data_IF_138892430474
#
_entry.id   IF_138892430474
#
_cell.length_a   1.000
_cell.length_b   1.000
_cell.length_c   1.000
_cell.angle_alpha   90.00
_cell.angle_beta   90.00
_cell.angle_gamma   90.00
#
_symmetry.space_group_name_H-M   'P 1'
#
loop_
_entity.id
_entity.type
_entity.pdbx_description
1 polymer ?
#
# COMPACT_ATOMS: atom_id res chain seq x y z
N UNK A 1 18.59 -9.53 23.50
CA UNK A 1 18.16 -7.98 24.06
C UNK A 1 17.42 -6.81 22.82
N UNK A 2 18.48 -6.24 22.14
CA UNK A 2 18.65 -5.37 21.27
C UNK A 2 18.36 -5.29 19.67
N UNK A 3 18.03 -6.80 19.31
CA UNK A 3 17.90 -6.91 17.96
C UNK A 3 16.32 -7.02 18.43
N UNK A 4 15.70 -7.45 19.39
CA UNK A 4 14.32 -8.34 19.45
C UNK A 4 13.77 -6.70 19.89
N UNK A 5 13.65 -5.63 20.30
CA UNK A 5 13.67 -4.38 20.42
C UNK A 5 13.30 -3.62 19.16
N UNK A 6 14.29 -3.93 18.49
CA UNK A 6 14.48 -3.41 17.12
C UNK A 6 13.56 -3.86 16.29
N UNK A 7 13.29 -5.49 15.96
CA UNK A 7 12.48 -6.29 15.40
C UNK A 7 10.89 -5.74 16.01
N UNK A 8 10.38 -5.42 17.35
CA UNK A 8 9.56 -4.92 17.80
C UNK A 8 9.16 -3.47 16.93
N UNK A 9 10.02 -2.55 17.21
CA UNK A 9 10.32 -0.86 16.69
C UNK A 9 9.38 -1.35 14.97
N UNK A 10 10.01 -1.86 14.01
CA UNK A 10 9.96 -2.34 12.81
C UNK A 10 8.65 -2.59 12.56
N UNK A 11 8.04 -4.22 13.72
CA UNK A 11 6.71 -4.38 13.34
C UNK A 11 5.35 -3.08 13.90
N UNK A 12 5.76 -2.38 14.81
CA UNK A 12 5.01 -1.21 15.22
C UNK A 12 5.03 -0.32 14.45
N UNK A 13 5.66 0.14 13.45
CA UNK A 13 5.89 1.03 12.98
C UNK A 13 5.16 0.39 11.51
N UNK A 14 5.40 -0.64 10.96
CA UNK A 14 4.29 -1.20 9.80
C UNK A 14 2.53 -1.56 10.35
N UNK A 15 2.75 -1.65 11.21
CA UNK A 15 1.65 -2.27 11.60
C UNK A 15 0.11 -1.09 11.52
N UNK A 16 0.90 -0.31 11.89
CA UNK A 16 -0.15 1.11 11.53
C UNK A 16 -0.65 1.26 10.19
N UNK A 17 0.11 1.04 8.87
CA UNK A 17 0.23 0.98 7.42
C UNK A 17 -0.63 -0.27 7.19
N UNK A 18 -0.39 -1.65 7.56
CA UNK A 18 -0.54 -2.97 7.59
C UNK A 18 -2.64 -2.88 7.55
N UNK A 19 -2.87 -2.42 8.81
CA UNK A 19 -4.55 -2.50 9.10
C UNK A 19 -5.48 -1.91 8.26
N UNK A 20 -4.83 -0.50 7.87
CA UNK A 20 -5.97 0.09 7.00
C UNK A 20 -6.12 -0.59 5.80
N UNK A 21 -5.46 -0.76 4.84
CA UNK A 21 -5.72 -1.96 3.69
C UNK A 21 -6.97 -2.80 3.70
N UNK A 22 -6.99 -3.71 4.83
CA UNK A 22 -8.18 -4.54 4.96
C UNK A 22 -9.43 -4.16 5.40
N UNK A 23 -8.93 -2.95 6.22
CA UNK A 23 -10.37 -2.64 6.86
C UNK A 23 -10.74 -1.40 6.23
N UNK A 24 -10.24 -0.91 4.93
CA UNK A 24 -11.04 -0.12 4.07
C UNK A 24 -11.37 -0.66 3.02
N UNK A 25 -10.74 -1.89 2.14
CA UNK A 25 -11.36 -2.62 1.35
C UNK A 25 -12.71 -3.46 2.03
N UNK A 26 -12.28 -4.14 3.00
CA UNK A 26 -13.32 -4.65 3.78
C UNK A 26 -14.72 -4.18 3.80
N UNK A 27 -14.67 -2.99 4.56
CA UNK A 27 -16.01 -1.84 4.85
C UNK A 27 -16.45 -1.65 3.65
N UNK A 28 -15.71 -1.46 2.39
CA UNK A 28 -16.46 -0.94 1.22
C UNK A 28 -16.78 -2.16 0.90
N UNK A 29 -16.72 -3.24 0.91
CA UNK A 29 -16.96 -4.65 0.57
C UNK A 29 -18.01 -5.32 1.20
N UNK A 30 -18.18 -4.25 2.28
CA UNK A 30 -19.41 -4.58 3.17
C UNK A 30 -19.43 -6.23 3.69
N UNK A 31 -17.76 -6.66 3.78
CA UNK A 31 -17.62 -7.45 5.12
C UNK A 31 -18.26 -7.30 6.62
N UNK A 32 -18.12 -8.35 7.07
CA UNK A 32 -18.62 -8.69 8.65
C UNK A 32 -17.80 -8.02 9.68
N UNK A 33 -17.65 -7.66 10.55
CA UNK A 33 -16.78 -7.07 11.22
C UNK A 33 -15.94 -8.04 11.71
N UNK A 34 -16.33 -9.61 11.86
CA UNK A 34 -15.38 -11.20 11.90
C UNK A 34 -14.98 -11.23 10.71
N UNK A 35 -15.26 -10.86 9.15
CA UNK A 35 -14.50 -11.10 8.07
C UNK A 35 -13.35 -10.11 8.28
N UNK A 36 -13.68 -8.81 8.79
CA UNK A 36 -12.89 -7.67 8.56
C UNK A 36 -11.54 -7.72 9.70
N UNK A 37 -12.07 -8.90 10.98
CA UNK A 37 -10.74 -9.13 11.78
C UNK A 37 -10.08 -9.94 11.15
N UNK A 38 -11.03 -11.02 10.39
CA UNK A 38 -10.08 -11.98 9.61
C UNK A 38 -9.00 -11.54 8.85
N UNK A 39 -9.94 -10.82 7.88
CA UNK A 39 -8.61 -9.50 6.65
C UNK A 39 -7.66 -9.12 7.31
N UNK A 40 -7.57 -8.56 8.13
CA UNK A 40 -6.29 -7.81 9.21
C UNK A 40 -5.32 -8.66 9.88
N UNK A 41 -5.62 -9.96 10.38
CA UNK A 41 -5.18 -11.16 10.97
C UNK A 41 -4.10 -11.65 9.21
N UNK A 42 -5.25 -12.27 8.46
CA UNK A 42 -4.09 -12.86 7.63
C UNK A 42 -3.31 -11.97 6.99
N UNK A 43 -3.48 -10.61 6.94
CA UNK A 43 -3.12 -9.46 6.23
C UNK A 43 -1.25 -9.41 7.04
N UNK A 44 -1.59 -9.58 8.13
CA UNK A 44 -0.77 -9.47 9.39
C UNK A 44 0.47 -10.65 8.91
N UNK A 45 0.02 -11.71 8.98
CA UNK A 45 0.48 -12.81 8.78
C UNK A 45 1.14 -12.47 7.36
N UNK A 46 0.63 -12.64 6.06
CA UNK A 46 0.94 -12.35 4.76
C UNK A 46 2.25 -11.55 4.79
N UNK A 47 2.20 -10.16 5.41
CA UNK A 47 3.22 -9.56 5.19
C UNK A 47 4.39 -9.99 5.95
N UNK A 48 4.34 -10.82 6.96
CA UNK A 48 4.87 -11.46 8.28
C UNK A 48 5.99 -12.96 6.42
N UNK A 49 5.14 -13.70 5.82
CA UNK A 49 5.32 -14.29 4.58
C UNK A 49 6.16 -13.72 3.74
N UNK A 50 5.70 -12.91 3.07
CA UNK A 50 5.90 -11.49 1.99
C UNK A 50 7.68 -10.80 2.36
N UNK A 51 7.46 -10.21 3.53
CA UNK A 51 8.46 -9.91 4.32
C UNK A 51 9.96 -10.97 4.56
N UNK A 52 9.59 -12.36 4.22
CA UNK A 52 10.77 -13.58 5.18
C UNK A 52 11.24 -13.70 3.55
N UNK A 53 10.42 -13.98 2.70
CA UNK A 53 10.48 -14.42 0.88
C UNK A 53 11.27 -13.14 0.95
N UNK A 54 11.10 -12.05 0.70
CA UNK A 54 12.18 -10.42 0.45
C UNK A 54 13.23 -10.30 0.95
N UNK A 55 13.81 -10.38 2.56
CA UNK A 55 15.15 -10.65 2.59
C UNK A 55 15.72 -11.71 2.85
N UNK A 56 15.17 -12.67 2.53
CA UNK A 56 15.85 -13.76 2.01
C UNK A 56 16.63 -13.77 0.54
N UNK A 57 18.05 -14.41 0.98
CA UNK A 57 18.92 -14.00 -0.40
C UNK A 57 19.07 -14.93 -1.60
N UNK A 58 18.09 -16.50 -0.94
CA UNK A 58 17.48 -17.10 -2.16
C UNK A 58 16.49 -16.95 -3.17
N UNK A 59 15.65 -16.27 -2.34
CA UNK A 59 14.00 -16.13 -3.33
C UNK A 59 13.91 -14.80 -3.42
N UNK A 60 14.74 -13.89 -2.65
CA UNK A 60 14.31 -12.17 -2.65
C UNK A 60 16.01 -11.26 -2.76
N UNK A 61 16.02 -10.23 -2.72
CA UNK A 61 16.86 -8.86 -2.79
C UNK A 61 17.62 -9.40 -1.63
N UNK A 62 17.23 -10.33 -0.52
CA UNK A 62 18.78 -10.25 0.55
C UNK A 62 18.95 -8.70 1.80
N UNK A 63 17.84 -7.78 0.76
CA UNK A 63 17.82 -6.81 1.57
C UNK A 63 17.29 -6.97 2.95
N UNK A 64 16.93 -5.94 4.13
CA UNK A 64 16.51 -5.71 5.52
C UNK A 64 15.08 -5.24 4.69
N UNK A 65 14.21 -5.19 3.80
CA UNK A 65 13.09 -4.78 3.46
C UNK A 65 11.61 -5.55 3.79
N UNK A 66 10.99 -4.83 4.56
CA UNK A 66 9.63 -5.27 4.86
C UNK A 66 8.43 -4.95 4.10
N UNK A 67 7.83 -6.04 3.43
CA UNK A 67 6.99 -6.18 2.49
C UNK A 67 5.57 -5.59 3.41
N UNK A 68 4.90 -5.06 2.70
CA UNK A 68 3.16 -4.94 3.54
C UNK A 68 2.07 -4.77 2.38
N UNK A 69 0.94 -4.63 2.71
CA UNK A 69 0.20 -4.50 1.25
C UNK A 69 -0.18 -3.50 0.60
N UNK A 70 -0.28 -3.14 -0.60
CA UNK A 70 -0.05 -1.71 -1.55
C UNK A 70 -1.75 -1.47 -1.45
N UNK A 71 -0.88 0.08 -0.85
CA UNK A 71 -2.54 1.11 -1.55
C UNK A 71 -2.98 1.19 -2.48
N UNK A 72 -2.01 1.04 -3.55
CA UNK A 72 -2.28 1.15 -4.96
C UNK A 72 -3.24 -0.01 -5.74
N UNK A 73 -3.57 -1.21 -4.67
CA UNK A 73 -4.55 -1.73 -5.29
C UNK A 73 -5.77 -1.83 -4.94
N UNK A 74 -6.23 -1.05 -3.64
CA UNK A 74 -7.18 -0.42 -2.97
C UNK A 74 -8.57 -0.41 -3.78
N UNK A 75 -8.52 0.61 -4.92
CA UNK A 75 -9.22 1.17 -5.29
C UNK A 75 -9.58 0.63 -6.38
N UNK A 76 -8.68 -0.70 -7.32
CA UNK A 76 -8.98 -1.58 -8.07
C UNK A 76 -9.88 -3.11 -7.27
N UNK A 77 -9.39 -3.04 -6.26
CA UNK A 77 -9.77 -4.16 -5.02
C UNK A 77 -11.11 -3.69 -4.79
N UNK A 78 -11.64 -2.74 -4.22
CA UNK A 78 -12.44 -2.18 -4.60
C UNK A 78 -13.77 -2.50 -5.33
N UNK A 79 -13.54 -1.82 -6.50
CA UNK A 79 -14.09 -1.60 -7.80
C UNK A 79 -14.56 -3.02 -8.36
N UNK A 80 -13.57 -3.83 -8.66
CA UNK A 80 -13.91 -5.33 -8.96
C UNK A 80 -14.88 -6.20 -7.85
N UNK A 81 -14.22 -6.22 -6.69
CA UNK A 81 -14.94 -6.68 -5.41
C UNK A 81 -16.37 -6.68 -5.91
N UNK A 82 -17.09 -4.86 -5.67
CA UNK A 82 -18.39 -4.99 -5.83
C UNK A 82 -19.17 -4.87 -7.34
N UNK A 83 -18.17 -4.40 -8.42
CA UNK A 83 -19.26 -4.92 -9.59
C UNK A 83 -19.09 -6.41 -10.66
N UNK A 84 -17.58 -7.47 -10.26
CA UNK A 84 -17.59 -8.87 -10.71
C UNK A 84 -17.19 -10.16 -9.40
N UNK A 85 -17.75 -9.68 -8.19
CA UNK A 85 -17.50 -10.27 -7.09
C UNK A 85 -15.85 -10.65 -6.51
N UNK A 86 -16.02 -11.11 -5.62
CA UNK A 86 -15.02 -11.63 -4.48
C UNK A 86 -14.03 -12.76 -5.12
N UNK A 87 -14.96 -13.24 -6.07
CA UNK A 87 -13.73 -15.05 -6.68
C UNK A 87 -13.20 -14.21 -7.69
N UNK A 88 -13.98 -13.09 -8.54
CA UNK A 88 -13.20 -12.52 -9.40
C UNK A 88 -11.99 -11.98 -9.10
N UNK A 89 -12.18 -11.10 -8.46
CA UNK A 89 -11.10 -10.51 -7.87
C UNK A 89 -9.85 -11.11 -7.30
N UNK A 90 -9.95 -12.01 -6.03
CA UNK A 90 -9.44 -13.44 -5.84
C UNK A 90 -8.46 -13.73 -7.29
N UNK A 91 -9.29 -14.76 -8.25
CA UNK A 91 -8.71 -14.79 -9.34
C UNK A 91 -7.94 -14.32 -10.13
N UNK A 92 -8.29 -13.08 -10.51
CA UNK A 92 -7.52 -11.78 -11.32
C UNK A 92 -6.37 -11.16 -10.52
N UNK A 93 -6.07 -11.68 -8.96
CA UNK A 93 -5.07 -11.49 -8.28
C UNK A 93 -4.76 -12.34 -8.87
N UNK A 94 -4.74 -13.82 -8.45
CA UNK A 94 -3.49 -14.60 -8.53
C UNK A 94 -2.77 -14.64 -10.04
N UNK A 95 -3.91 -14.54 -11.23
CA UNK A 95 -2.84 -14.56 -12.63
C UNK A 95 -2.10 -13.40 -12.69
N UNK A 96 -2.51 -12.47 -12.04
CA UNK A 96 -1.55 -10.92 -12.28
C UNK A 96 -0.41 -11.51 -11.38
N UNK A 97 -0.55 -11.45 -10.19
CA UNK A 97 0.72 -12.67 -9.65
C UNK A 97 1.28 -13.77 -10.62
N UNK A 98 0.87 -14.64 -11.20
CA UNK A 98 1.68 -15.35 -12.26
C UNK A 98 2.60 -14.55 -13.35
N UNK A 99 1.51 -13.57 -13.51
CA UNK A 99 2.53 -12.50 -14.71
C UNK A 99 3.28 -11.85 -14.03
N UNK A 100 3.69 -11.43 -13.10
CA UNK A 100 5.04 -10.33 -12.44
C UNK A 100 5.93 -11.82 -12.52
N UNK A 101 5.54 -13.17 -11.98
CA UNK A 101 6.48 -13.68 -12.00
C UNK A 101 7.15 -14.04 -13.29
N UNK A 102 6.45 -14.29 -14.34
CA UNK A 102 7.08 -14.40 -15.75
C UNK A 102 7.68 -13.31 -16.44
N UNK A 103 7.18 -12.00 -15.87
CA UNK A 103 7.66 -10.70 -16.36
C UNK A 103 9.22 -9.99 -15.52
N UNK A 104 8.75 -11.35 -14.40
CA UNK A 104 10.17 -10.46 -13.12
C UNK A 104 11.97 -10.63 -14.16
N UNK A 105 12.25 -11.65 -14.59
CA UNK A 105 13.59 -12.04 -15.61
C UNK A 105 13.58 -10.20 -16.38
N UNK A 106 12.59 -9.58 -17.32
CA UNK A 106 12.55 -9.26 -17.90
C UNK A 106 12.75 -7.70 -17.33
N UNK A 107 11.79 -7.57 -16.04
CA UNK A 107 11.32 -6.46 -15.97
C UNK A 107 12.27 -5.63 -15.50
N UNK A 108 13.80 -5.74 -15.20
CA UNK A 108 15.01 -5.41 -15.18
C UNK A 108 15.53 -4.23 -16.20
N UNK A 109 14.92 -4.67 -17.14
CA UNK A 109 15.23 -3.76 -18.90
C UNK A 109 13.84 -3.08 -19.31
N UNK A 110 13.09 -3.11 -18.10
CA UNK A 110 11.75 -2.68 -18.44
C UNK A 110 12.03 -1.30 -17.53
N UNK A 111 12.11 -1.29 -16.38
CA UNK A 111 12.54 -0.07 -15.63
C UNK A 111 12.94 1.17 -16.11
N UNK A 112 13.44 1.11 -17.24
CA UNK A 112 14.05 2.35 -17.97
C UNK A 112 12.58 2.90 -18.78
N UNK A 113 11.67 2.51 -18.66
CA UNK A 113 10.55 2.58 -19.00
C UNK A 113 9.32 3.48 -18.24
N UNK A 114 10.08 3.54 -17.01
CA UNK A 114 9.45 4.19 -15.88
C UNK A 114 10.50 5.04 -15.16
N UNK A 115 10.84 6.06 -15.99
CA UNK A 115 11.79 7.42 -15.62
C UNK A 115 10.65 8.14 -14.07
N UNK A 116 11.70 8.98 -13.15
CA UNK A 116 11.03 9.60 -12.54
C UNK A 116 9.63 10.39 -12.81
N UNK A 117 9.75 11.14 -14.23
CA UNK A 117 8.49 11.42 -14.46
C UNK A 117 7.17 11.04 -14.32
N UNK A 118 7.41 9.54 -14.57
CA UNK A 118 6.28 8.18 -14.39
C UNK A 118 6.30 8.01 -13.48
N UNK A 119 6.83 7.47 -12.96
CA UNK A 119 6.85 6.83 -11.24
C UNK A 119 6.18 8.36 -10.42
N UNK A 120 6.67 9.01 -10.48
CA UNK A 120 6.40 10.57 -9.54
C UNK A 120 5.12 10.96 -9.87
N UNK A 121 4.77 10.87 -11.24
CA UNK A 121 3.35 11.45 -11.52
C UNK A 121 2.33 9.99 -11.14
N UNK A 122 2.76 8.69 -11.31
CA UNK A 122 1.35 7.80 -10.82
C UNK A 122 1.38 7.54 -8.97
N UNK A 123 2.85 8.32 -8.76
CA UNK A 123 2.61 7.60 -7.14
C UNK A 123 1.55 8.89 -6.48
N UNK A 124 1.89 10.68 -7.37
CA UNK A 124 1.19 11.29 -6.83
C UNK A 124 -0.15 11.00 -7.36
N UNK A 125 -0.74 10.84 -8.27
CA UNK A 125 -2.47 9.84 -8.50
C UNK A 125 -2.96 9.18 -7.25
N UNK A 126 -1.93 8.25 -7.28
CA UNK A 126 -2.52 7.38 -6.24
C UNK A 126 -3.02 8.00 -4.79
N UNK A 127 -1.94 8.77 -4.13
CA UNK A 127 -2.08 9.53 -3.30
C UNK A 127 -3.24 10.61 -3.34
N UNK A 128 -3.66 11.20 -4.48
CA UNK A 128 -4.46 12.13 -4.36
C UNK A 128 -6.01 11.27 -4.53
N UNK A 129 -5.90 9.98 -5.72
CA UNK A 129 -7.43 9.37 -5.49
C UNK A 129 -7.98 8.51 -4.68
N UNK A 130 -6.61 8.01 -3.37
CA UNK A 130 -6.97 7.90 -2.00
C UNK A 130 -7.95 8.62 -0.75
N UNK A 131 -7.66 9.79 -0.76
CA UNK A 131 -7.42 11.01 -0.20
C UNK A 131 -9.33 11.29 -0.14
N UNK A 132 -10.05 10.88 -1.15
CA UNK A 132 -11.63 11.07 -0.55
C UNK A 132 -12.12 10.14 -0.07
N UNK A 133 -11.63 8.79 0.37
CA UNK A 133 -12.07 7.60 1.06
C UNK A 133 -11.00 8.51 2.58
N UNK A 134 -10.17 8.61 2.52
CA UNK A 134 -9.29 9.69 3.53
C UNK A 134 -10.89 10.54 4.39
N UNK A 135 -11.59 11.37 3.72
CA UNK A 135 -12.42 12.44 3.66
C UNK A 135 -14.28 11.63 4.18
N UNK A 136 -13.95 10.81 3.68
CA UNK A 136 -15.50 9.94 3.93
C UNK A 136 -15.59 9.67 5.41
N UNK A 137 -14.41 8.58 5.45
CA UNK A 137 -13.92 8.26 6.58
C UNK A 137 -14.04 9.01 7.91
N UNK A 138 -13.07 10.20 7.72
CA UNK A 138 -13.17 11.20 8.82
C UNK A 138 -14.72 11.50 9.17
N UNK A 139 -15.64 11.96 7.84
CA UNK A 139 -16.77 12.04 8.30
C UNK A 139 -17.84 11.29 9.16
N UNK A 140 -17.33 9.81 9.21
CA UNK A 140 -18.03 8.87 9.98
C UNK A 140 -18.80 7.67 8.97
N UNK A 141 -18.07 7.67 7.43
CA UNK A 141 -18.10 6.57 6.20
C UNK A 141 -19.54 7.15 5.81
N UNK A 142 -19.14 7.14 4.19
CA UNK A 142 -20.02 7.32 3.19
C UNK A 142 -21.58 6.69 3.94
N UNK A 143 -23.00 6.90 3.89
CA UNK A 143 -23.81 6.48 3.97
C UNK A 143 -24.13 6.23 4.99
N UNK A 144 -23.46 6.49 6.12
CA UNK A 144 -23.65 6.47 7.79
C UNK A 144 -24.73 7.47 8.53
N UNK A 145 -25.98 7.33 9.44
CA UNK A 145 -26.75 8.24 9.56
C UNK A 145 -26.22 9.76 10.53
N UNK A 146 -25.05 9.20 10.87
CA UNK A 146 -23.65 10.38 11.32
C UNK A 146 -22.81 10.88 10.53
N UNK A 147 -22.93 10.62 9.09
CA UNK A 147 -21.76 11.24 8.44
C UNK A 147 -22.23 13.00 8.43
N UNK A 148 -21.26 13.72 8.25
CA UNK A 148 -20.98 15.16 8.27
C UNK A 148 -21.03 15.19 9.91
N UNK A 149 -21.63 14.27 10.73
CA UNK A 149 -22.11 15.33 12.61
C UNK A 149 -20.07 15.26 13.17
N UNK A 150 -20.48 16.39 13.15
CA UNK A 150 -19.29 17.53 14.11
C UNK A 150 -18.03 16.75 15.07
N UNK A 151 -19.41 15.68 15.89
CA UNK A 151 -18.05 14.80 16.73
C UNK A 151 -17.41 14.05 15.64
N UNK A 152 -17.71 13.49 14.37
CA UNK A 152 -17.03 12.70 13.82
C UNK A 152 -15.43 13.51 13.10
N UNK A 153 -15.74 14.67 12.59
CA UNK A 153 -14.83 15.45 12.16
C UNK A 153 -13.85 16.29 13.33
N UNK A 154 -13.96 16.47 14.45
CA UNK A 154 -13.67 16.65 15.22
C UNK A 154 -12.30 15.58 16.39
N UNK A 155 -13.20 14.53 16.29
CA UNK A 155 -12.39 13.25 16.25
C UNK A 155 -11.14 12.82 15.46
N UNK A 156 -11.70 13.02 14.26
CA UNK A 156 -10.53 12.69 13.12
C UNK A 156 -9.83 13.43 13.23
N UNK A 157 -10.13 14.47 13.11
CA UNK A 157 -8.89 15.64 13.07
C UNK A 157 -8.16 16.35 14.27
N UNK A 158 -8.83 15.66 15.66
CA UNK A 158 -8.08 15.24 16.84
C UNK A 158 -6.98 13.90 16.73
N UNK A 159 -7.55 13.07 15.74
CA UNK A 159 -6.14 11.58 15.53
C UNK A 159 -4.94 12.40 14.41
N UNK A 160 -5.76 13.02 13.85
CA UNK A 160 -4.77 13.81 12.86
C UNK A 160 -4.06 14.90 13.53
N UNK A 161 -4.07 15.61 14.21
CA UNK A 161 -3.40 16.75 15.37
C UNK A 161 -2.64 15.67 16.15
N UNK A 162 -3.03 14.58 16.91
CA UNK A 162 -1.78 14.16 17.76
C UNK A 162 -0.63 13.63 16.81
N UNK A 163 -0.92 13.02 15.46
CA UNK A 163 -0.09 12.64 14.38
C UNK A 163 0.94 13.72 14.10
N UNK A 164 0.71 14.72 13.56
CA UNK A 164 1.11 15.65 13.38
C UNK A 164 1.77 16.45 14.63
N UNK A 165 1.64 17.09 15.92
CA UNK A 165 2.23 17.13 17.11
C UNK A 165 3.35 15.87 17.37
N UNK A 166 3.40 14.57 16.99
CA UNK A 166 4.02 13.77 17.20
C UNK A 166 5.04 13.69 16.08
N UNK A 167 4.96 13.96 14.84
CA UNK A 167 5.76 14.12 14.01
C UNK A 167 6.50 15.42 14.04
N UNK A 168 6.20 16.34 14.78
CA UNK A 168 6.83 17.77 15.02
C UNK A 168 7.72 17.48 16.12
N UNK A 169 7.72 17.20 17.11
CA UNK A 169 7.56 17.41 18.80
C UNK A 169 8.86 15.79 19.02
N UNK A 170 8.40 14.67 18.50
CA UNK A 170 9.39 13.10 18.71
C UNK A 170 10.32 13.07 17.71
N UNK A 171 11.87 12.24 17.88
CA UNK A 171 12.16 11.42 17.71
C UNK A 171 12.93 10.58 17.50
N UNK A 172 13.31 9.68 16.67
CA UNK A 172 13.73 8.51 16.89
C UNK A 172 12.77 7.04 16.89
N UNK A 173 12.25 6.36 17.35
CA UNK A 173 11.21 5.67 17.50
C UNK A 173 9.61 5.83 17.48
N UNK A 174 9.32 7.00 18.77
CA UNK A 174 8.21 7.47 18.79
C UNK A 174 8.08 8.30 17.54
N UNK A 175 8.60 9.03 16.60
CA UNK A 175 8.19 9.86 15.37
C UNK A 175 7.66 7.86 14.74
N UNK A 176 8.41 7.55 14.45
CA UNK A 176 8.23 6.32 13.77
C UNK A 176 7.01 5.37 14.01
N UNK A 177 6.45 5.77 15.02
CA UNK A 177 5.18 4.92 15.31
C UNK A 177 4.08 5.86 15.88
N UNK A 178 4.24 7.37 15.03
CA UNK A 178 3.06 8.68 15.55
C UNK A 178 2.33 8.09 15.04
N UNK A 179 2.04 7.40 13.59
CA UNK A 179 0.36 7.20 12.99
C UNK A 179 0.25 6.23 14.51
N UNK A 180 0.11 5.04 14.47
CA UNK A 180 -0.25 3.84 15.71
C UNK A 180 -0.83 4.62 16.92
N UNK A 181 0.14 5.12 17.75
CA UNK A 181 0.26 6.61 18.39
C UNK A 181 -1.52 7.28 18.65
N UNK A 182 -1.24 7.61 17.35
CA UNK A 182 -2.53 8.80 16.77
C UNK A 182 -3.68 7.81 16.94
N UNK A 183 -4.07 6.88 16.39
CA UNK A 183 -5.18 5.57 16.31
C UNK A 183 -5.48 5.39 17.20
N UNK A 184 -4.21 4.96 18.57
CA UNK A 184 -4.47 4.42 19.82
C UNK A 184 -5.47 5.30 20.92
N UNK A 185 -5.00 6.36 20.64
CA UNK A 185 -5.32 7.78 21.57
C UNK A 185 -6.92 8.19 20.64
N UNK A 186 -6.52 8.17 19.86
CA UNK A 186 -7.87 8.35 19.06
C UNK A 186 -9.24 7.71 18.97
N UNK A 187 -8.84 6.18 19.16
CA UNK A 187 -9.72 5.25 19.72
C UNK A 187 -10.48 5.28 20.91
N UNK A 188 -8.98 5.98 21.96
CA UNK A 188 -9.75 5.73 23.12
C UNK A 188 -10.35 7.09 23.55
N UNK A 189 -10.07 8.52 22.94
CA UNK A 189 -10.94 9.46 22.88
C UNK A 189 -12.31 9.22 22.24
N UNK A 190 -12.36 8.29 21.03
CA UNK A 190 -13.82 7.85 20.62
C UNK A 190 -14.41 6.70 21.66
N UNK A 191 -13.95 6.33 22.64
CA UNK A 191 -14.25 5.17 23.48
C UNK A 191 -14.83 6.18 24.49
N UNK A 192 -14.11 7.08 25.14
CA UNK A 192 -15.03 7.99 26.10
C UNK A 192 -16.10 8.71 25.54
N UNK A 193 -16.41 8.97 24.25
CA UNK A 193 -17.73 9.55 23.51
C UNK A 193 -18.31 8.22 23.78
N UNK A 194 -18.17 7.02 23.67
CA UNK A 194 -19.71 6.07 23.62
C UNK A 194 -18.88 4.99 22.26
N UNK A 195 -18.41 5.81 21.25
CA UNK A 195 -18.46 5.40 20.18
C UNK A 195 -17.39 4.04 19.29
N UNK A 196 -17.09 3.29 20.76
CA UNK A 196 -16.24 2.11 20.31
C UNK A 196 -16.95 0.90 20.97
N UNK A 197 -17.14 -0.26 20.73
CA UNK A 197 -18.06 -1.33 21.08
C UNK A 197 -16.74 -2.88 20.91
N UNK A 198 -16.53 -2.49 22.74
CA UNK A 198 -15.70 -3.75 23.00
C UNK A 198 -16.38 -5.41 23.04
N UNK A 199 -17.78 -5.54 22.93
CA UNK A 199 -18.10 -6.45 22.91
C UNK A 199 -17.33 -7.33 21.56
N UNK A 200 -16.47 -7.19 20.51
CA UNK A 200 -16.73 -8.02 19.01
C UNK A 200 -14.88 -8.23 19.72
N UNK A 201 -14.33 -7.75 20.56
CA UNK A 201 -12.86 -7.84 20.88
C UNK A 201 -13.27 -9.18 21.76
N UNK A 202 -14.28 -9.46 22.66
CA UNK A 202 -14.51 -10.60 24.00
C UNK A 202 -14.62 -11.46 23.06
N UNK A 203 -15.59 -11.70 21.95
CA UNK A 203 -15.98 -12.76 20.98
C UNK A 203 -15.34 -13.30 20.03
N UNK A 204 -14.20 -12.72 19.85
CA UNK A 204 -13.12 -13.10 19.12
C UNK A 204 -12.46 -14.16 19.93
N UNK A 205 -11.70 -15.10 19.14
CA UNK A 205 -11.25 -16.54 19.26
C UNK A 205 -9.61 -15.34 19.59
N UNK A 206 -8.64 -16.34 20.60
CA UNK A 206 -7.62 -15.93 20.91
C UNK A 206 -6.52 -16.35 19.76
N UNK A 207 -6.87 -17.53 19.15
CA UNK A 207 -6.07 -18.39 17.53
C UNK A 207 -6.82 -18.51 16.80
N UNK A 208 -6.36 -18.19 15.69
CA UNK A 208 -6.87 -18.18 14.27
C UNK A 208 -5.94 -18.51 12.76
N UNK A 209 -6.03 -19.39 12.41
CA UNK A 209 -4.87 -19.97 11.64
C UNK A 209 -5.37 -19.35 10.13
N UNK A 210 -4.83 -18.78 9.49
CA UNK A 210 -5.22 -18.12 8.09
C UNK A 210 -5.49 -19.41 7.51
N UNK A 211 -6.62 -19.31 6.27
CA UNK A 211 -7.32 -20.80 6.13
C UNK A 211 -7.10 -20.06 4.41
N UNK A 212 -6.29 -21.02 3.59
CA UNK A 212 -7.11 -20.92 1.99
C UNK A 212 -8.51 -20.95 1.72
N UNK A 213 -8.58 -20.11 0.39
CA UNK A 213 -10.18 -19.95 0.26
C UNK A 213 -10.95 -19.42 0.84
N UNK A 214 -10.85 -18.61 2.02
CA UNK A 214 -11.95 -18.89 3.29
C UNK A 214 -12.86 -18.13 2.81
N UNK A 215 -12.98 -17.06 2.04
CA UNK A 215 -13.96 -16.12 1.29
C UNK A 215 -14.92 -16.57 0.30
N UNK A 216 -13.80 -16.92 -0.61
CA UNK A 216 -14.15 -17.72 -2.44
C UNK A 216 -12.92 -18.27 -2.99
N UNK A 217 -13.44 -19.15 -3.75
CA UNK A 217 -12.28 -19.79 -4.82
C UNK A 217 -12.15 -18.67 -5.63
N UNK A 218 -11.90 -19.05 -7.02
CA UNK A 218 -11.22 -18.59 -7.97
C UNK A 218 -12.38 -17.82 -9.42
N UNK A 219 -12.35 -16.96 -9.56
CA UNK A 219 -13.14 -17.02 -11.08
C UNK A 219 -12.01 -16.13 -11.74
N UNK A 220 -12.22 -16.52 -13.16
CA UNK A 220 -11.05 -15.55 -13.78
C UNK A 220 -11.78 -14.91 -14.48
N UNK A 221 -11.71 -13.25 -14.71
CA UNK A 221 -11.21 -12.25 -15.44
C UNK A 221 -10.25 -11.64 -16.11
N UNK A 222 -10.12 -12.04 -17.63
CA UNK A 222 -8.95 -10.83 -18.31
C UNK A 222 -8.94 -9.65 -17.93
N UNK A 223 -9.92 -8.94 -18.07
CA UNK A 223 -10.06 -7.24 -18.13
C UNK A 223 -9.43 -7.08 -16.64
N UNK A 224 -9.89 -7.93 -15.33
CA UNK A 224 -9.67 -7.67 -14.05
C UNK A 224 -8.35 -7.98 -14.11
N UNK A 225 -7.96 -8.98 -14.32
CA UNK A 225 -6.44 -9.44 -14.36
C UNK A 225 -5.84 -8.75 -15.36
N UNK A 226 -5.75 -7.85 -16.22
CA UNK A 226 -5.02 -7.25 -16.84
C UNK A 226 -4.75 -5.53 -15.95
N UNK A 227 -5.88 -4.99 -14.91
CA UNK A 227 -6.14 -4.17 -14.27
C UNK A 227 -5.37 -4.53 -13.35
N UNK A 228 -5.31 -5.59 -12.04
CA UNK A 228 -4.46 -6.04 -11.18
C UNK A 228 -2.86 -5.97 -11.90
N UNK A 229 -2.53 -6.42 -12.86
CA UNK A 229 -0.75 -6.63 -13.44
C UNK A 229 -0.87 -5.20 -14.26
N UNK A 230 -1.32 -4.14 -14.55
CA UNK A 230 -0.71 -2.96 -14.16
C UNK A 230 -0.34 -2.47 -13.22
N UNK A 231 -1.29 -2.44 -11.73
CA UNK A 231 -1.44 -1.97 -10.76
C UNK A 231 0.15 -3.09 -9.61
N UNK A 232 0.61 -3.74 -10.09
CA UNK A 232 1.48 -4.48 -9.85
C UNK A 232 2.67 -4.18 -10.36
N UNK A 233 3.01 -3.75 -11.41
CA UNK A 233 3.65 -3.30 -12.13
C UNK A 233 4.50 -2.16 -11.53
N UNK A 234 3.61 -0.86 -11.07
CA UNK A 234 3.50 -0.05 -10.36
C UNK A 234 4.17 -0.08 -9.09
N UNK A 235 3.51 -1.37 -8.33
CA UNK A 235 3.90 -1.41 -7.01
C UNK A 235 5.63 -2.29 -7.13
N UNK A 236 5.85 -2.75 -7.62
CA UNK A 236 7.28 -3.30 -8.66
C UNK A 236 8.04 -1.91 -8.67
N UNK A 237 8.06 -0.89 -9.56
CA UNK A 237 8.81 0.45 -9.72
C UNK A 237 8.78 1.22 -8.09
N UNK A 238 7.63 1.24 -7.13
CA UNK A 238 8.00 1.53 -6.05
C UNK A 238 9.01 0.69 -4.86
N UNK A 239 8.58 -0.54 -5.09
CA UNK A 239 9.70 -1.05 -4.64
C UNK A 239 11.02 -0.86 -5.04
N UNK A 240 11.45 -0.64 -6.45
CA UNK A 240 12.83 -0.34 -6.75
C UNK A 240 13.72 0.96 -6.09
N UNK A 241 12.67 1.75 -6.02
CA UNK A 241 12.97 3.01 -5.36
C UNK A 241 13.75 2.29 -3.74
N UNK A 242 12.75 1.60 -3.02
CA UNK A 242 13.10 1.14 -1.96
C UNK A 242 14.55 0.12 -1.90
N UNK A 243 14.82 -0.68 -3.10
CA UNK A 243 15.57 -1.17 -3.23
C UNK A 243 17.33 -0.21 -3.32
N UNK A 244 16.72 0.47 -4.10
CA UNK A 244 18.17 1.31 -4.33
C UNK A 244 18.55 2.32 -3.28
N UNK A 245 17.61 2.35 -2.28
CA UNK A 245 17.36 3.15 -0.72
C UNK A 245 18.23 2.64 0.14
N UNK A 246 17.43 1.09 -0.15
CA UNK A 246 18.35 0.65 1.26
C UNK A 246 20.25 -0.13 0.71
N UNK A 247 19.75 -0.36 -0.46
CA UNK A 247 20.99 -0.88 -0.94
C UNK A 247 22.50 0.02 -1.09
N UNK A 248 21.85 1.40 -0.69
CA UNK A 248 22.87 2.62 -0.22
C UNK A 248 23.03 2.61 1.30
N UNK A 249 22.19 2.77 2.00
CA UNK A 249 22.18 2.41 3.19
C UNK A 249 22.80 1.52 4.43
N UNK A 250 22.59 0.66 3.18
CA UNK A 250 23.31 -1.27 3.88
C UNK A 250 24.59 -1.26 3.11
N UNK A 251 25.38 -0.69 2.08
CA UNK A 251 26.50 -0.64 0.98
C UNK A 251 26.34 -1.51 0.27
N UNK A 252 25.19 -2.60 0.35
CA UNK A 252 25.13 -3.65 -0.70
C UNK A 252 24.72 -3.12 -2.02
N UNK A 253 25.45 -3.61 -2.60
CA UNK A 253 25.67 -4.13 -4.35
C UNK A 253 24.10 -4.37 -4.88
N UNK A 254 23.35 -4.08 -5.22
CA UNK A 254 22.49 -4.79 -6.13
C UNK A 254 22.97 -5.55 -7.43
N UNK A 255 23.01 -6.44 -7.97
CA UNK A 255 22.80 -7.03 -9.32
C UNK A 255 21.40 -7.18 -9.94
N UNK A 256 21.51 -7.57 -11.14
CA UNK A 256 20.20 -7.62 -11.85
C UNK A 256 19.79 -8.94 -11.29
N UNK A 257 20.02 -10.07 -10.74
CA UNK A 257 19.84 -11.25 -10.39
C UNK A 257 19.33 -11.17 -8.95
N UNK A 258 19.43 -10.04 -8.20
CA UNK A 258 19.22 -9.67 -6.98
C UNK A 258 17.37 -8.84 -7.13
N UNK A 259 17.58 -7.64 -8.27
CA UNK A 259 16.32 -7.58 -8.75
C UNK A 259 15.42 -8.50 -9.21
N UNK A 260 15.46 -9.21 -10.54
CA UNK A 260 14.75 -10.73 -10.90
C UNK A 260 14.21 -11.15 -9.71
N UNK A 261 15.02 -11.66 -8.41
CA UNK A 261 14.64 -12.24 -6.97
C UNK A 261 13.78 -11.53 -6.60
N UNK A 262 13.63 -10.16 -6.35
CA UNK A 262 13.13 -9.33 -5.73
C UNK A 262 11.84 -9.24 -6.36
N UNK A 263 11.73 -9.24 -7.61
CA UNK A 263 10.08 -9.30 -8.01
C UNK A 263 9.64 -10.45 -8.41
N UNK A 264 10.28 -11.64 -8.37
CA UNK A 264 9.87 -12.34 -8.45
C UNK A 264 8.96 -12.86 -7.13
N UNK A 265 9.84 -12.53 -5.72
CA UNK A 265 9.40 -12.97 -4.75
C UNK A 265 7.97 -12.31 -4.29
N UNK A 266 8.02 -11.04 -5.36
CA UNK A 266 6.75 -9.87 -4.83
C UNK A 266 5.72 -10.33 -6.09
N UNK A 267 6.18 -11.07 -7.07
CA UNK A 267 5.06 -12.49 -6.98
C UNK A 267 4.07 -13.12 -7.00
N UNK A 268 5.94 -13.86 -6.31
CA UNK A 268 4.68 -15.38 -5.50
C UNK A 268 3.97 -14.56 -4.35
N UNK A 269 4.76 -13.92 -3.47
CA UNK A 269 3.55 -12.91 -2.61
C UNK A 269 1.86 -12.30 -2.77
N UNK A 270 2.22 -12.25 -4.14
CA UNK A 270 0.44 -11.80 -4.88
C UNK A 270 -0.45 -13.08 -5.10
N UNK A 271 0.46 -14.23 -5.32
CA UNK A 271 0.03 -15.55 -5.92
C UNK A 271 -0.71 -16.08 -4.33
N UNK A 272 0.50 -16.43 -3.61
CA UNK A 272 0.01 -16.97 -2.19
C UNK A 272 -1.11 -15.54 -1.43
N UNK A 273 -0.81 -14.26 -1.43
CA UNK A 273 -1.72 -13.38 -0.83
C UNK A 273 -3.49 -13.83 -1.26
N UNK A 274 -3.26 -13.69 -2.61
CA UNK A 274 -4.53 -14.84 -3.35
C UNK A 274 -5.41 -15.69 -2.59
N UNK A 275 -4.14 -16.51 -2.44
CA UNK A 275 -5.00 -18.40 -2.20
C UNK A 275 -5.30 -17.78 -1.04
N UNK A 276 -4.98 -17.24 0.07
CA UNK A 276 -5.61 -16.71 1.58
C UNK A 276 -5.94 -15.49 1.48
N UNK A 277 -7.19 -15.17 0.46
CA UNK A 277 -7.69 -13.78 0.23
C UNK A 277 -7.38 -12.93 0.88
N UNK A 278 -6.11 -12.47 0.20
CA UNK A 278 -5.60 -11.33 1.35
C UNK A 278 -4.84 -10.52 0.27
N UNK A 279 -4.21 -9.86 0.18
CA UNK A 279 -3.58 -8.49 -0.66
C UNK A 279 -2.32 -8.78 -1.45
N UNK A 280 -2.24 -7.73 -2.64
CA UNK A 280 -1.12 -7.82 -3.27
C UNK A 280 -0.22 -7.13 -2.25
N UNK A 281 1.18 -7.40 -2.05
CA UNK A 281 2.25 -6.49 -1.25
C UNK A 281 3.28 -5.66 -2.34
N UNK A 282 3.85 -4.62 -1.37
CA UNK A 282 5.19 -3.58 -2.29
C UNK A 282 5.88 -3.45 -0.95
N UNK A 283 7.13 -2.84 -0.95
CA UNK A 283 8.33 -2.73 -0.28
C UNK A 283 7.80 -0.93 0.67
N UNK A 284 7.76 -1.34 1.74
CA UNK A 284 7.26 -0.61 2.68
C UNK A 284 7.93 0.75 2.78
N UNK A 285 8.26 1.86 1.81
CA UNK A 285 9.38 3.33 2.12
C UNK A 285 9.28 3.54 3.66
N UNK A 286 8.61 3.51 4.44
CA UNK A 286 9.20 3.72 5.80
C UNK A 286 9.97 2.87 6.84
N UNK A 287 10.03 1.69 6.28
CA UNK A 287 10.92 1.23 6.84
C UNK A 287 12.25 1.59 6.34
N UNK A 288 12.49 2.06 5.13
CA UNK A 288 14.11 2.53 4.65
C UNK A 288 14.41 3.48 6.23
N UNK A 289 13.24 4.30 6.45
CA UNK A 289 13.59 5.46 7.62
C UNK A 289 14.06 4.84 8.59
N UNK A 290 13.46 4.09 9.19
CA UNK A 290 13.70 2.83 10.52
C UNK A 290 14.95 2.34 10.63
N UNK A 291 15.24 1.41 9.09
CA UNK A 291 17.03 1.02 9.02
C UNK A 291 17.91 2.08 9.02
N UNK A 292 17.39 3.02 8.58
CA UNK A 292 18.89 4.33 7.89
C UNK A 292 18.66 4.69 10.21
N UNK A 293 17.83 5.19 10.51
CA UNK A 293 17.69 5.66 11.81
C UNK A 293 18.62 4.52 12.98
N UNK A 294 17.73 3.12 12.87
CA UNK A 294 17.91 2.17 13.70
C UNK A 294 19.54 1.46 13.70
N UNK A 295 20.27 2.07 12.62
CA UNK A 295 21.17 1.17 12.21
C UNK A 295 21.47 -0.67 11.63
N UNK A 296 20.12 -0.69 11.92
CA UNK A 296 19.76 -2.19 11.76
C UNK A 296 19.94 -2.89 10.13
N UNK A 297 21.02 -2.76 9.84
CA UNK A 297 21.64 -2.96 8.56
C UNK A 297 21.34 -4.61 7.70
N UNK A 298 21.43 -5.38 9.06
CA UNK A 298 21.20 -7.17 8.66
C UNK A 298 20.00 -7.25 9.03
N UNK A 299 20.04 -8.25 7.98
CA UNK A 299 18.29 -9.13 8.16
C UNK A 299 17.87 -9.83 9.71
N UNK A 300 18.74 -9.92 10.48
CA UNK A 300 18.91 -10.89 11.60
C UNK A 300 17.05 -9.85 12.55
N UNK A 301 17.38 -8.57 12.44
CA UNK A 301 16.42 -7.92 12.67
C UNK A 301 14.95 -7.85 12.21
N UNK A 302 14.87 -7.81 10.75
CA UNK A 302 13.76 -8.22 9.55
C UNK A 302 13.46 -9.48 10.16
N UNK A 303 14.34 -10.78 10.34
CA UNK A 303 13.78 -11.66 10.64
C UNK A 303 13.20 -11.91 12.17
N UNK A 304 13.58 -11.48 12.95
CA UNK A 304 12.78 -11.24 14.52
C UNK A 304 11.26 -10.31 14.15
N UNK A 305 11.07 -9.54 13.16
CA UNK A 305 10.01 -9.10 12.97
C UNK A 305 8.53 -10.11 12.37
N UNK A 306 9.66 -10.82 11.15
CA UNK A 306 9.22 -11.91 10.86
C UNK A 306 8.34 -12.69 11.60
N UNK A 307 9.05 -13.53 12.37
CA UNK A 307 8.73 -14.32 13.14
C UNK A 307 7.33 -13.48 14.30
N UNK A 308 7.42 -12.11 14.60
CA UNK A 308 6.60 -11.08 15.19
C UNK A 308 5.18 -11.84 14.55
N UNK A 309 5.51 -11.47 13.12
CA UNK A 309 4.52 -11.00 12.06
C UNK A 309 3.77 -12.05 12.07
N UNK A 310 4.19 -13.17 12.02
CA UNK A 310 3.51 -14.44 11.76
C UNK A 310 2.92 -14.96 13.39
N UNK A 311 3.02 -14.70 14.43
CA UNK A 311 2.71 -15.22 15.57
C UNK A 311 1.75 -14.09 16.24
N UNK A 312 1.58 -12.36 15.65
CA UNK A 312 0.36 -11.80 15.30
C UNK A 312 -0.36 -11.85 14.45
N UNK A 313 -0.13 -12.38 13.25
CA UNK A 313 -1.25 -12.66 12.21
C UNK A 313 -2.31 -14.18 13.07
N UNK A 314 -1.40 -14.65 13.66
CA UNK A 314 -2.24 -16.11 14.32
C UNK A 314 -3.34 -15.80 15.12
N UNK A 315 -3.24 -13.95 15.89
CA UNK A 315 -4.24 -14.27 17.27
C UNK A 315 -5.35 -13.22 16.71
N UNK A 316 -6.21 -13.67 16.55
CA UNK A 316 -7.86 -13.35 15.78
C UNK A 316 -7.95 -12.28 16.62
N UNK A 317 -7.77 -11.76 18.13
CA UNK A 317 -7.84 -10.53 19.01
C UNK A 317 -7.40 -9.82 18.52
N UNK A 318 -6.07 -9.13 17.66
CA UNK A 318 -5.68 -8.59 16.99
C UNK A 318 -6.30 -7.70 16.22
N UNK A 319 -6.61 -8.77 15.15
CA UNK A 319 -7.39 -8.18 14.14
C UNK A 319 -9.25 -7.75 14.47
N UNK A 320 -9.75 -8.09 15.38
CA UNK A 320 -10.56 -7.51 15.96
C UNK A 320 -10.21 -6.22 16.73
N UNK A 321 -9.01 -5.80 17.61
CA UNK A 321 -8.71 -4.41 17.76
C UNK A 321 -8.65 -3.35 16.86
N UNK A 322 -7.89 -4.45 16.06
CA UNK A 322 -7.91 -3.42 14.58
C UNK A 322 -9.25 -2.65 14.42
N UNK A 323 -9.99 -3.58 14.19
CA UNK A 323 -11.61 -3.32 13.71
C UNK A 323 -12.84 -2.22 14.87
N UNK A 324 -11.81 -2.47 15.82
CA UNK A 324 -12.54 -1.37 16.69
C UNK A 324 -12.32 0.14 16.79
N UNK A 325 -11.92 0.03 15.93
CA UNK A 325 -11.20 1.50 15.54
C UNK A 325 -11.90 2.36 14.57
N UNK A 326 -12.95 3.31 15.27
CA UNK A 326 -13.67 4.22 14.68
C UNK A 326 -13.31 4.63 13.39
N UNK A 327 -14.11 5.06 12.08
CA UNK A 327 -14.03 5.21 10.67
C UNK A 327 -13.29 6.89 11.65
N UNK A 328 -13.71 7.49 11.81
CA UNK A 328 -13.16 9.19 11.82
C UNK A 328 -11.64 9.24 12.36
N UNK A 329 -11.67 8.02 13.31
CA UNK A 329 -10.27 7.94 13.69
C UNK A 329 -9.25 7.85 12.66
N UNK A 330 -9.43 6.52 11.85
CA UNK A 330 -8.95 5.49 10.86
C UNK A 330 -8.63 7.21 9.61
N UNK A 331 -9.54 7.68 9.26
CA UNK A 331 -9.80 8.94 8.47
C UNK A 331 -8.85 9.97 8.58
N UNK A 332 -8.45 10.34 10.10
CA UNK A 332 -7.49 11.04 10.41
C UNK A 332 -6.13 10.37 10.28
N UNK A 333 -6.16 9.53 10.34
CA UNK A 333 -4.92 8.66 10.13
C UNK A 333 -4.54 8.67 8.42
N UNK A 334 -5.36 8.48 8.43
CA UNK A 334 -5.52 8.29 6.61
C UNK A 334 -4.62 9.05 5.50
N UNK A 335 -5.28 10.74 6.49
CA UNK A 335 -5.14 12.25 5.32
C UNK A 335 -3.79 11.66 5.75
N UNK A 336 -2.98 11.60 7.14
CA UNK A 336 -1.40 12.08 6.63
C UNK A 336 -1.22 10.72 6.05
N UNK A 337 -1.23 9.57 5.95
CA UNK A 337 -0.83 8.66 5.09
C UNK A 337 -0.84 8.58 3.96
N UNK A 338 -1.91 9.01 3.31
CA UNK A 338 -2.04 9.30 2.02
C UNK A 338 -1.61 10.51 1.27
N UNK A 339 -1.56 11.40 1.87
CA UNK A 339 -1.23 13.02 2.45
C UNK A 339 0.78 12.90 1.88
N UNK A 340 1.32 11.87 2.77
CA UNK A 340 2.80 11.26 2.28
C UNK A 340 2.97 10.31 1.52
N UNK A 341 2.07 9.63 1.08
CA UNK A 341 2.15 9.22 -0.42
C UNK A 341 2.31 10.34 -1.67
N UNK A 342 1.46 10.60 -1.63
CA UNK A 342 1.39 12.18 -2.53
C UNK A 342 2.46 12.76 -2.60
N UNK A 343 2.77 13.09 -1.34
CA UNK A 343 4.53 14.18 -1.16
C UNK A 343 5.33 13.55 -1.91
N UNK A 344 5.30 12.01 -1.07
CA UNK A 344 6.62 11.07 -2.02
C UNK A 344 6.62 11.23 -3.74
N UNK A 345 5.46 10.89 -3.80
CA UNK A 345 5.09 11.52 -5.58
C UNK A 345 6.04 12.64 -5.96
N UNK A 346 5.62 13.52 -5.54
CA UNK A 346 5.97 15.02 -5.77
C UNK A 346 7.59 15.35 -5.43
N UNK A 347 8.14 14.33 -4.56
CA UNK A 347 9.56 14.07 -4.52
C UNK A 347 10.07 13.67 -5.16
N UNK A 348 9.67 12.71 -5.63
CA UNK A 348 9.99 12.19 -6.95
C UNK A 348 10.22 13.06 -8.36
N UNK A 349 9.06 13.69 -8.34
CA UNK A 349 9.35 14.69 -9.61
C UNK A 349 10.14 15.84 -9.23
N UNK A 350 11.01 16.38 -7.92
CA UNK A 350 11.47 17.06 -7.89
C UNK A 350 13.33 16.74 -8.46
N UNK A 351 13.24 15.73 -8.75
CA UNK A 351 14.33 15.31 -9.42
C UNK A 351 14.42 15.49 -10.77
N UNK A 352 13.38 15.63 -11.33
CA UNK A 352 13.19 16.06 -13.16
C UNK A 352 13.26 17.38 -13.10
N UNK A 353 14.38 17.70 -14.54
CA UNK A 353 14.07 18.87 -15.27
C UNK A 353 12.63 19.14 -15.64
N UNK A 354 12.20 20.44 -14.62
CA UNK A 354 11.02 20.86 -14.88
C UNK A 354 11.15 22.43 -16.19
N UNK A 355 12.48 22.63 -16.52
CA UNK A 355 12.18 23.60 -17.54
C UNK A 355 12.25 22.71 -18.86
N UNK A 356 12.03 21.04 -18.95
CA UNK A 356 11.85 20.54 -20.08
C UNK A 356 10.29 20.13 -20.45
N UNK A 357 9.94 21.23 -20.96
CA UNK A 357 8.38 21.08 -21.41
C UNK A 357 7.49 20.13 -21.49
N UNK A 358 8.59 18.99 -22.26
CA UNK A 358 7.69 17.62 -22.72
C UNK A 358 7.45 17.06 -21.16
N UNK A 359 8.48 16.54 -20.28
CA UNK A 359 8.25 16.40 -18.49
C UNK A 359 6.87 17.26 -17.94
N UNK A 360 6.57 18.20 -17.93
CA UNK A 360 5.66 19.10 -17.54
C UNK A 360 4.14 18.94 -18.70
N UNK A 361 4.16 18.07 -19.65
CA UNK A 361 2.90 18.09 -20.52
C UNK A 361 2.97 16.52 -19.74
N UNK A 362 3.52 15.67 -19.82
CA UNK A 362 3.57 14.25 -18.88
C UNK A 362 3.10 14.23 -18.06
N UNK A 363 3.47 15.22 -16.70
CA UNK A 363 2.84 15.27 -15.52
C UNK A 363 1.39 16.01 -15.68
N UNK A 364 1.16 16.93 -16.06
CA UNK A 364 -0.01 17.43 -16.35
C UNK A 364 -0.93 17.10 -16.61
N UNK A 365 -1.06 15.99 -18.09
CA UNK A 365 -1.98 15.37 -18.68
C UNK A 365 -2.34 14.08 -17.86
N UNK A 366 -1.20 13.49 -17.61
CA UNK A 366 -1.13 11.90 -16.58
C UNK A 366 -1.89 12.14 -15.17
N UNK A 367 -1.40 13.35 -14.96
CA UNK A 367 -2.21 13.64 -13.33
C UNK A 367 -3.60 14.09 -13.65
N UNK A 368 -3.34 15.04 -14.13
CA UNK A 368 -5.11 15.51 -14.72
C UNK A 368 -6.27 14.51 -15.07
N UNK A 369 -5.25 13.26 -16.42
CA UNK A 369 -6.59 12.05 -16.31
C UNK A 369 -6.87 11.18 -15.44
N UNK A 370 -5.94 10.94 -14.74
CA UNK A 370 -6.14 10.14 -13.39
C UNK A 370 -6.62 10.87 -12.36
N UNK A 371 -6.77 12.04 -12.11
CA UNK A 371 -7.47 12.25 -10.61
C UNK A 371 -8.75 12.83 -11.62
N UNK A 372 -8.79 13.47 -12.55
CA UNK A 372 -10.15 13.82 -13.36
C UNK A 372 -11.24 12.80 -13.51
N UNK A 373 -10.82 11.94 -13.84
CA UNK A 373 -11.58 10.47 -13.65
C UNK A 373 -11.91 10.12 -12.72
N UNK A 374 -11.29 9.85 -11.72
CA UNK A 374 -12.00 9.31 -10.32
C UNK A 374 -12.80 10.72 -10.04
N UNK A 375 -12.82 11.97 -10.18
CA UNK A 375 -13.05 13.25 -9.48
C UNK A 375 -14.48 12.27 -10.40
N UNK A 376 -14.67 12.69 -11.90
CA UNK A 376 -15.94 12.82 -12.81
C UNK A 376 -15.75 11.25 -13.19
N UNK A 377 -16.16 9.74 -12.66
CA UNK A 377 -16.27 8.83 -13.32
C UNK A 377 -17.33 8.62 -14.63
N UNK A 378 -18.12 9.72 -14.47
CA UNK A 378 -19.66 9.16 -15.79
C UNK A 378 -18.70 10.18 -17.00
N UNK A 379 -17.66 11.02 -16.70
CA UNK A 379 -17.13 11.24 -18.14
C UNK A 379 -17.17 10.84 -19.38
N UNK A 380 -16.93 9.30 -19.13
CA UNK A 380 -15.98 8.13 -20.38
C UNK A 380 -17.43 7.40 -20.55
N UNK A 381 -18.59 7.79 -19.66
CA UNK A 381 -19.69 6.20 -19.66
C UNK A 381 -20.03 6.18 -21.38
N UNK A 382 -20.12 6.77 -22.55
CA UNK A 382 -20.35 6.47 -23.63
C UNK A 382 -18.84 5.65 -24.30
N UNK A 383 -18.15 5.51 -23.39
CA UNK A 383 -16.72 4.45 -24.15
C UNK A 383 -17.24 3.13 -24.41
N UNK A 384 -18.37 3.22 -23.48
CA UNK A 384 -18.62 0.93 -22.87
C UNK A 384 -18.21 0.57 -21.91
N UNK A 385 -18.85 -0.61 -21.77
CA UNK A 385 -18.39 -1.39 -20.09
C UNK A 385 -16.85 -1.76 -20.66
N UNK A 386 -17.00 -2.13 -21.76
CA UNK A 386 -15.52 -3.14 -22.36
C UNK A 386 -14.00 -1.98 -21.84
N UNK A 387 -14.37 -0.95 -22.20
CA UNK A 387 -13.53 0.51 -21.22
C UNK A 387 -13.28 0.45 -19.70
N UNK A 388 -14.71 0.02 -19.25
CA UNK A 388 -14.78 0.04 -17.95
C UNK A 388 -13.11 0.62 -17.05
N UNK A 389 -12.78 -0.79 -17.12
CA UNK A 389 -11.12 -0.98 -16.43
C UNK A 389 -10.33 0.15 -16.84
N UNK A 390 -10.07 0.90 -17.36
CA UNK A 390 -9.47 1.77 -17.60
C UNK A 390 -10.47 3.32 -17.46
N UNK A 391 -11.31 3.57 -17.86
CA UNK A 391 -12.06 4.58 -17.51
C UNK A 391 -12.71 4.25 -16.05
N UNK A 392 -12.98 3.77 -15.12
CA UNK A 392 -13.02 4.25 -13.88
C UNK A 392 -12.15 3.58 -13.04
N UNK A 393 -11.01 3.78 -13.25
CA UNK A 393 -9.75 3.32 -12.34
C UNK A 393 -9.05 4.25 -13.07
N UNK A 394 -8.68 5.73 -11.99
CA UNK A 394 -7.96 6.62 -12.32
C UNK A 394 -6.69 6.58 -12.49
N UNK A 395 -5.75 5.62 -11.58
CA UNK A 395 -4.63 5.09 -10.76
C UNK A 395 -4.21 4.34 -12.31
N UNK A 396 -5.04 4.02 -12.66
CA UNK A 396 -4.71 2.96 -14.06
C UNK A 396 -4.97 4.11 -15.19
N UNK A 397 -5.14 4.81 -15.64
CA UNK A 397 -5.67 5.74 -16.76
C UNK A 397 -4.48 6.62 -16.82
N UNK A 398 -4.03 6.79 -15.38
CA UNK A 398 -2.85 7.82 -14.89
C UNK A 398 -1.47 7.05 -15.56
N UNK A 399 -1.35 6.26 -15.38
CA UNK A 399 0.30 5.38 -15.51
C UNK A 399 -0.09 4.99 -17.11
N UNK A 400 -0.81 4.46 -17.29
CA UNK A 400 -0.54 4.30 -18.76
C UNK A 400 -0.54 5.15 -19.68
N UNK A 401 -1.32 6.79 -19.29
CA UNK A 401 -1.07 8.15 -19.93
C UNK A 401 0.30 8.53 -19.81
N UNK A 402 0.84 8.58 -18.58
CA UNK A 402 2.39 8.31 -18.52
C UNK A 402 3.09 8.18 -19.03
N UNK A 403 2.71 6.66 -19.42
CA UNK A 403 4.10 5.25 -20.04
C UNK A 403 3.89 5.84 -21.53
N UNK A 404 2.46 6.20 -21.84
CA UNK A 404 2.42 6.82 -23.36
C UNK A 404 3.06 7.93 -23.78
N UNK A 405 2.28 9.07 -23.08
CA UNK A 405 2.98 10.15 -23.03
C UNK A 405 5.06 10.07 -22.96
N UNK A 406 5.22 9.89 -22.21
CA UNK A 406 7.06 9.72 -22.04
C UNK A 406 7.16 8.96 -23.08
N UNK A 407 6.85 7.80 -23.62
CA UNK A 407 7.23 7.39 -24.56
C UNK A 407 7.33 7.86 -26.22
N UNK A 408 6.49 9.14 -26.23
CA UNK A 408 5.99 9.62 -27.16
C UNK A 408 6.79 10.75 -27.10
N UNK A 409 7.01 11.30 -26.39
CA UNK A 409 7.91 13.07 -25.92
C UNK A 409 9.35 12.59 -25.90
N UNK A 410 9.91 11.71 -24.84
CA UNK A 410 11.07 11.22 -24.26
C UNK A 410 11.99 10.29 -25.30
N UNK A 411 11.02 9.40 -25.81
CA UNK A 411 11.28 7.99 -26.65
C UNK A 411 11.80 7.15 -25.53
N UNK A 412 12.92 5.68 -26.09
CA UNK A 412 13.51 4.89 -25.04
C UNK A 412 14.74 5.58 -24.36
N UNK A 413 15.06 6.77 -25.05
CA UNK A 413 16.81 7.27 -24.26
C UNK A 413 16.35 8.04 -23.25
N UNK A 414 16.07 7.00 -22.08
CA UNK A 414 16.27 8.16 -20.88
C UNK A 414 17.63 8.54 -20.44
N UNK A 415 18.71 9.36 -21.09
CA UNK A 415 20.01 9.44 -20.21
C UNK A 415 19.45 9.80 -18.78
N UNK A 416 20.30 8.85 -17.68
CA UNK A 416 20.42 9.19 -16.75
C UNK A 416 21.36 10.11 -16.81
N UNK A 417 21.34 11.46 -16.08
CA UNK A 417 22.52 12.36 -16.35
C UNK A 417 22.88 11.73 -15.13
N UNK A 418 24.45 11.32 -15.14
CA UNK A 418 25.57 11.03 -14.48
C UNK A 418 25.96 12.45 -14.26
N UNK A 419 25.03 13.12 -13.66
CA UNK A 419 26.02 14.48 -12.46
C UNK A 419 26.19 14.35 -11.02
N UNK A 420 27.50 13.97 -10.74
CA UNK A 420 27.93 14.69 -10.10
C UNK A 420 27.93 13.61 -8.28
N UNK A 421 28.48 12.66 -7.85
CA UNK A 421 29.01 12.46 -6.88
C UNK A 421 30.74 12.83 -6.96
N UNK A 422 30.94 14.22 -7.17
CA UNK A 422 32.47 14.61 -6.17
C UNK A 422 31.75 15.16 -5.01
#
# INVERSE_FOLDING_TARGET
>A
MKNLILSVQHLLAMYAGAILVPIIVGTSLKFTPEQIAYLVTVDIFMCGVATFLQANKVTGTGLPIVLGCTFTAVAPMILIGQTKGIDVLYGSLFLSGILVIIIAPFFSHLVKFFPPVVTGSVVTIIGINLMPVAMNYLAGGQGAKDYGDVKNILLGLMTLIIILVLQRFTTGFIKSIAILIGLVLGTIGAGLLGMVDINQVNHAGWLGIPVPFRFSGFSFDVTSTLVFFIVAIVSLIESTGVYHALSEITGKKLERKDFRKGYTAEGLVIVLGSIFNSFPYTAYSQNVGLVSLSGAKKNNVIYGMVVLLLICGCISKLGALANIIPLPVLGGAMIAMFGMVMAYGVSILGHIDFKNQNNLLIIAVSVGLGTGISAVPQAFKGLGEQFAWLTQNGIVLGAISAIILNFFFNGIKYKQTEENVK
#
